data_IF_111896048371
#
_entry.id   IF_111896048371
#
_cell.length_a   1.000
_cell.length_b   1.000
_cell.length_c   1.000
_cell.angle_alpha   90.00
_cell.angle_beta   90.00
_cell.angle_gamma   90.00
#
_symmetry.space_group_name_H-M   'P 1'
#
loop_
_entity.id
_entity.type
_entity.pdbx_description
1 polymer ?
#
# COMPACT_ATOMS: atom_id res chain seq x y z
N UNK A 1 -10.61 65.05 69.03
CA UNK A 1 -10.63 64.09 67.93
C UNK A 1 -10.31 62.68 68.07
N UNK A 2 -11.43 62.00 67.62
CA UNK A 2 -12.46 61.65 67.02
C UNK A 2 -13.33 60.16 67.79
N UNK A 3 -14.39 60.51 68.23
CA UNK A 3 -14.95 58.97 68.55
C UNK A 3 -16.10 58.58 67.44
N UNK A 4 -16.26 57.16 67.95
CA UNK A 4 -17.21 56.51 67.21
C UNK A 4 -17.49 54.96 67.17
N UNK A 5 -17.54 54.26 67.51
CA UNK A 5 -18.76 53.48 67.80
C UNK A 5 -19.23 53.44 66.98
N UNK A 6 -20.03 51.54 66.50
CA UNK A 6 -21.50 51.11 66.42
C UNK A 6 -21.43 49.62 66.13
N UNK A 7 -22.57 48.96 66.28
CA UNK A 7 -22.77 47.60 66.58
C UNK A 7 -23.08 47.30 65.35
N UNK A 8 -23.47 45.78 65.32
CA UNK A 8 -24.12 45.43 63.90
C UNK A 8 -24.53 44.06 63.88
N UNK A 9 -25.56 43.38 64.19
CA UNK A 9 -26.00 42.01 64.14
C UNK A 9 -26.70 41.44 62.93
N UNK A 10 -26.14 39.99 63.08
CA UNK A 10 -27.25 38.72 62.64
C UNK A 10 -26.81 39.05 60.96
N UNK A 11 -26.93 37.84 60.23
CA UNK A 11 -27.88 36.90 59.67
C UNK A 11 -27.15 35.55 59.44
N UNK A 12 -27.93 34.13 59.93
CA UNK A 12 -28.24 32.70 59.65
C UNK A 12 -29.15 32.50 58.31
N UNK A 13 -28.25 31.67 57.35
CA UNK A 13 -29.34 31.08 56.14
C UNK A 13 -29.59 29.60 56.33
N UNK A 14 -30.33 29.05 55.93
CA UNK A 14 -30.66 27.97 55.95
C UNK A 14 -31.16 27.39 54.66
N UNK A 15 -31.07 25.66 54.67
CA UNK A 15 -31.78 24.66 53.42
C UNK A 15 -31.19 25.55 52.12
N UNK A 16 -30.82 23.92 51.57
CA UNK A 16 -32.10 22.93 50.71
C UNK A 16 -31.59 21.97 50.25
N UNK A 17 -32.02 20.46 50.44
CA UNK A 17 -32.05 19.45 49.81
C UNK A 17 -32.38 19.21 48.28
N UNK A 18 -31.75 18.41 47.37
CA UNK A 18 -32.16 18.01 46.00
C UNK A 18 -31.34 17.51 45.74
N UNK A 19 -31.43 15.95 45.69
CA UNK A 19 -32.41 14.90 45.40
C UNK A 19 -31.92 14.34 43.78
N UNK A 20 -31.78 12.94 43.74
CA UNK A 20 -31.33 11.60 43.11
C UNK A 20 -31.30 12.14 41.64
N UNK A 21 -30.66 11.30 40.56
CA UNK A 21 -30.70 10.28 39.60
C UNK A 21 -30.02 10.53 38.33
N UNK A 22 -29.21 10.37 38.07
CA UNK A 22 -28.46 10.30 37.09
C UNK A 22 -27.14 8.73 37.22
N UNK A 23 -27.38 7.26 36.66
CA UNK A 23 -26.40 6.32 36.19
C UNK A 23 -26.29 6.77 35.19
N UNK A 24 -25.47 7.31 35.32
CA UNK A 24 -24.44 7.44 33.67
C UNK A 24 -23.88 5.98 33.62
N UNK A 25 -25.18 4.99 32.53
CA UNK A 25 -24.66 3.84 31.99
C UNK A 25 -23.51 4.60 30.88
N UNK A 26 -22.00 3.83 31.25
CA UNK A 26 -20.84 4.71 30.09
C UNK A 26 -21.48 3.13 29.11
N UNK A 27 -21.82 4.07 28.21
CA UNK A 27 -22.01 3.08 27.12
C UNK A 27 -20.26 2.58 26.58
N UNK A 28 -19.94 1.21 26.37
CA UNK A 28 -18.65 0.76 26.43
C UNK A 28 -18.56 1.49 24.61
N UNK A 29 -17.31 1.94 24.80
CA UNK A 29 -16.93 2.30 23.35
C UNK A 29 -17.27 1.63 22.61
N UNK A 30 -17.74 1.61 21.59
CA UNK A 30 -18.19 1.01 20.20
C UNK A 30 -16.48 0.76 19.86
N UNK A 31 -16.05 0.02 20.44
CA UNK A 31 -14.30 -0.23 19.65
C UNK A 31 -15.02 -0.63 17.89
N UNK A 32 -14.56 0.29 16.78
CA UNK A 32 -14.93 0.78 15.89
C UNK A 32 -14.06 -0.37 15.49
N UNK A 33 -14.48 -1.20 15.28
CA UNK A 33 -13.02 -2.74 14.06
C UNK A 33 -13.18 -1.61 12.83
N UNK A 34 -11.83 -1.98 13.03
CA UNK A 34 -11.41 -1.11 11.63
C UNK A 34 -12.06 -1.92 10.41
N UNK A 35 -12.92 -1.09 9.64
CA UNK A 35 -13.79 -1.61 8.69
C UNK A 35 -13.06 -2.54 8.19
N UNK A 36 -13.44 -4.09 7.74
CA UNK A 36 -12.71 -4.91 6.91
C UNK A 36 -12.53 -4.28 5.55
N UNK A 37 -11.84 -3.85 5.39
CA UNK A 37 -11.49 -3.43 3.68
C UNK A 37 -11.46 -4.59 2.96
N UNK A 38 -13.23 -4.79 2.07
CA UNK A 38 -13.20 -5.35 1.01
C UNK A 38 -12.65 -5.40 0.35
N UNK A 39 -12.05 -6.71 -0.57
CA UNK A 39 -10.99 -7.34 -1.48
C UNK A 39 -11.15 -7.82 -2.83
N UNK A 40 -11.44 -7.08 -4.20
CA UNK A 40 -10.98 -7.73 -5.17
C UNK A 40 -10.01 -8.52 -5.68
N UNK A 41 -10.24 -9.74 -6.11
CA UNK A 41 -9.28 -10.88 -6.58
C UNK A 41 -9.52 -10.56 -7.89
N UNK A 42 -8.15 -10.35 -8.74
CA UNK A 42 -7.67 -10.80 -10.36
C UNK A 42 -6.56 -10.96 -10.49
N UNK A 43 -6.33 -11.59 -11.63
CA UNK A 43 -4.91 -11.40 -12.33
C UNK A 43 -3.67 -10.10 -11.85
N UNK A 44 -2.94 -10.93 -11.54
CA UNK A 44 -1.65 -9.79 -11.66
C UNK A 44 -1.14 -10.04 -13.23
N UNK A 45 -0.80 -8.88 -13.45
CA UNK A 45 0.00 -9.02 -15.14
C UNK A 45 1.54 -7.96 -15.31
N UNK A 46 1.59 -8.16 -16.25
CA UNK A 46 3.19 -7.20 -15.95
C UNK A 46 3.81 -6.58 -17.34
N UNK A 47 4.39 -5.73 -17.70
CA UNK A 47 5.44 -5.47 -18.40
C UNK A 47 6.61 -5.15 -17.74
N UNK A 48 7.94 -5.09 -18.66
CA UNK A 48 8.53 -4.93 -18.62
C UNK A 48 9.60 -4.52 -19.72
N UNK A 49 9.91 -3.58 -19.23
CA UNK A 49 10.96 -1.92 -20.31
C UNK A 49 12.34 -1.82 -19.69
N UNK A 50 12.19 -2.69 -19.27
CA UNK A 50 13.84 -2.86 -18.51
C UNK A 50 14.59 -3.42 -19.26
N UNK A 51 16.17 -3.24 -19.60
CA UNK A 51 16.88 -4.40 -21.02
C UNK A 51 17.08 -5.75 -20.05
N UNK A 52 16.51 -6.19 -18.63
CA UNK A 52 17.07 -7.11 -17.88
C UNK A 52 16.13 -8.31 -18.42
N UNK A 53 16.18 -9.70 -18.13
CA UNK A 53 15.23 -10.64 -17.82
C UNK A 53 14.43 -10.22 -16.55
N UNK A 54 13.70 -10.59 -16.00
CA UNK A 54 12.53 -11.09 -15.03
C UNK A 54 12.63 -11.94 -14.53
N UNK A 55 12.77 -12.81 -13.49
CA UNK A 55 11.93 -14.65 -13.49
C UNK A 55 10.69 -14.60 -12.90
N UNK A 56 9.96 -13.33 -11.40
CA UNK A 56 9.31 -13.41 -11.17
C UNK A 56 8.72 -12.56 -10.49
N UNK A 57 7.86 -11.99 -10.03
CA UNK A 57 7.74 -10.40 -9.01
C UNK A 57 6.74 -10.91 -7.84
N UNK A 58 6.79 -10.25 -6.64
CA UNK A 58 5.74 -10.41 -5.52
C UNK A 58 4.98 -8.85 -5.23
N UNK A 59 3.98 -9.30 -4.76
CA UNK A 59 3.55 -7.82 -4.37
C UNK A 59 2.63 -8.39 -2.76
N UNK A 60 3.34 -7.86 -2.30
CA UNK A 60 2.49 -7.81 -0.98
C UNK A 60 2.37 -6.29 0.18
N UNK A 61 1.12 -6.37 0.50
CA UNK A 61 0.56 -5.08 0.93
C UNK A 61 0.83 -4.96 2.80
N UNK A 62 0.12 -4.48 3.67
CA UNK A 62 0.52 -4.79 4.88
C UNK A 62 -0.06 -6.14 5.80
N UNK A 63 1.02 -6.27 6.88
CA UNK A 63 0.49 -7.39 7.40
C UNK A 63 -0.66 -7.70 8.07
N UNK A 64 -1.64 -8.70 7.76
CA UNK A 64 -2.55 -8.97 7.93
C UNK A 64 -4.08 -9.18 6.53
N UNK A 65 -3.64 -8.07 5.61
CA UNK A 65 -4.59 -6.91 5.23
C UNK A 65 -5.02 -8.61 4.01
N UNK A 66 -3.96 -9.56 3.80
CA UNK A 66 -4.32 -10.38 2.30
C UNK A 66 -3.98 -9.68 1.24
N UNK A 67 -3.63 -8.94 1.28
CA UNK A 67 -3.21 -7.80 0.05
C UNK A 67 -2.03 -8.33 -0.20
N UNK A 68 -1.90 -8.24 -1.77
CA UNK A 68 -1.25 -9.42 -2.17
C UNK A 68 -0.99 -10.00 -3.80
N UNK A 69 -0.06 -10.60 -4.35
CA UNK A 69 0.07 -11.56 -5.44
C UNK A 69 1.57 -11.47 -5.68
N UNK A 70 1.36 -11.60 -7.42
CA UNK A 70 2.29 -11.64 -7.92
C UNK A 70 2.43 -12.48 -9.54
N UNK A 71 4.15 -12.39 -10.46
CA UNK A 71 3.41 -13.01 -11.20
C UNK A 71 4.53 -13.70 -12.03
N UNK A 72 4.69 -13.98 -13.15
CA UNK A 72 5.74 -14.96 -13.46
C UNK A 72 6.53 -13.85 -14.57
N UNK A 73 7.62 -14.62 -15.02
CA UNK A 73 8.40 -14.62 -16.09
C UNK A 73 8.59 -13.32 -16.86
N UNK A 74 9.17 -12.33 -17.23
CA UNK A 74 8.90 -11.13 -18.70
C UNK A 74 10.52 -11.54 -19.31
N UNK A 75 10.63 -11.53 -20.73
CA UNK A 75 11.37 -11.24 -21.29
C UNK A 75 11.71 -9.27 -20.84
N UNK A 76 13.21 -8.94 -21.70
CA UNK A 76 13.53 -7.90 -21.59
C UNK A 76 12.71 -7.06 -22.63
N UNK A 77 12.72 -5.74 -22.61
CA UNK A 77 12.21 -4.83 -23.16
C UNK A 77 13.12 -5.03 -24.82
N UNK A 78 12.17 -5.33 -26.20
CA UNK A 78 12.45 -5.31 -27.77
C UNK A 78 13.23 -4.19 -27.35
N UNK A 79 14.26 -4.08 -29.24
CA UNK A 79 14.94 -3.03 -29.40
C UNK A 79 14.03 -2.19 -30.06
N UNK A 80 12.99 -2.02 -30.47
CA UNK A 80 11.38 -1.28 -30.66
C UNK A 80 10.92 -0.51 -29.60
N UNK A 81 11.55 -0.92 -28.11
CA UNK A 81 11.21 -0.50 -27.41
C UNK A 81 9.79 -0.63 -26.87
N UNK A 82 9.11 -2.42 -27.64
CA UNK A 82 8.07 -2.51 -26.72
C UNK A 82 8.33 -3.97 -25.52
N UNK A 83 7.51 -3.36 -24.88
CA UNK A 83 8.09 -3.88 -23.57
C UNK A 83 7.79 -5.92 -23.70
N UNK A 84 8.50 -6.47 -22.69
CA UNK A 84 8.29 -7.93 -22.31
C UNK A 84 6.94 -7.68 -21.50
N UNK A 85 6.18 -8.89 -21.86
CA UNK A 85 5.07 -9.11 -21.15
C UNK A 85 4.48 -10.22 -20.24
N UNK A 86 3.90 -10.55 -19.92
CA UNK A 86 3.24 -11.92 -19.06
C UNK A 86 2.27 -11.41 -18.47
N UNK A 87 1.56 -12.62 -18.33
CA UNK A 87 -0.47 -12.69 -18.50
C UNK A 87 -0.50 -13.00 -17.14
N UNK A 88 -1.41 -13.27 -16.90
CA UNK A 88 -2.01 -12.81 -15.35
C UNK A 88 -2.35 -14.38 -15.02
N UNK A 89 -0.93 -14.24 -14.05
CA UNK A 89 -0.95 -15.23 -13.05
C UNK A 89 -2.29 -14.81 -11.82
N UNK A 90 -3.39 -15.49 -11.32
CA UNK A 90 -4.11 -15.30 -10.41
C UNK A 90 -3.13 -15.60 -9.21
N UNK A 91 -3.22 -14.73 -8.36
CA UNK A 91 -4.34 -14.23 -7.41
C UNK A 91 -4.22 -13.36 -6.47
N UNK A 92 -4.49 -11.97 -7.70
CA UNK A 92 -3.98 -10.65 -6.76
C UNK A 92 -4.81 -9.96 -6.16
N UNK A 93 -4.44 -9.85 -5.21
CA UNK A 93 -6.20 -9.40 -4.20
C UNK A 93 -5.42 -8.30 -3.74
N UNK A 94 -6.81 -6.80 -3.78
CA UNK A 94 -6.40 -5.73 -3.67
C UNK A 94 -7.68 -5.33 -2.85
N UNK A 95 -7.79 -3.90 -2.89
CA UNK A 95 -8.75 -3.44 -2.11
C UNK A 95 -10.26 -3.08 -3.09
N UNK A 96 -11.31 -3.25 -2.92
CA UNK A 96 -12.95 -2.77 -4.15
C UNK A 96 -12.43 -1.94 -4.03
N UNK A 97 -12.73 -0.80 -3.11
CA UNK A 97 -12.58 0.87 -2.67
C UNK A 97 -10.99 1.08 -3.00
N UNK A 98 -10.83 2.07 -3.24
CA UNK A 98 -9.19 2.86 -3.61
C UNK A 98 -8.88 2.92 -2.64
N UNK A 99 -7.89 2.94 -2.14
CA UNK A 99 -7.27 2.98 -0.32
C UNK A 99 -6.04 4.40 -0.75
N UNK A 100 -6.28 5.83 -0.46
CA UNK A 100 -5.15 7.08 -0.41
C UNK A 100 -4.07 6.80 0.69
N UNK A 101 -4.12 5.87 1.31
CA UNK A 101 -2.77 5.55 2.41
C UNK A 101 -2.23 4.06 1.84
N UNK A 102 -3.05 3.05 1.18
CA UNK A 102 -2.46 2.28 0.67
C UNK A 102 -0.79 2.28 0.62
N UNK A 103 0.07 1.18 1.35
CA UNK A 103 1.46 1.23 0.91
C UNK A 103 1.97 -0.28 0.04
N UNK A 104 1.97 -0.34 -0.86
CA UNK A 104 2.41 -2.03 -0.67
C UNK A 104 4.14 -2.11 -1.15
N UNK A 105 4.82 -3.15 -0.95
CA UNK A 105 6.24 -3.54 -1.41
C UNK A 105 5.77 -4.51 -2.79
N UNK A 106 6.71 -3.77 -3.89
CA UNK A 106 6.72 -4.81 -4.95
C UNK A 106 8.70 -5.46 -4.59
N UNK A 107 8.52 -6.73 -4.79
CA UNK A 107 9.92 -7.34 -5.17
C UNK A 107 9.53 -8.05 -6.58
N UNK A 108 11.23 -7.92 -7.35
CA UNK A 108 11.51 -9.10 -8.45
C UNK A 108 12.60 -9.31 -8.54
N UNK A 109 12.57 -10.75 -9.12
CA UNK A 109 13.93 -11.51 -9.15
C UNK A 109 14.80 -11.10 -10.77
N UNK A 110 15.17 -10.42 -10.81
CA UNK A 110 16.44 -9.40 -12.22
C UNK A 110 17.97 -10.51 -12.62
N UNK A 111 17.60 -10.72 -13.67
CA UNK A 111 18.81 -11.47 -14.07
C UNK A 111 19.69 -10.44 -14.77
N UNK A 112 20.75 -9.92 -14.50
CA UNK A 112 21.51 -8.31 -14.78
C UNK A 112 22.81 -9.64 -15.52
N UNK A 113 23.66 -8.73 -16.58
CA UNK A 113 24.48 -8.93 -17.15
C UNK A 113 25.91 -9.38 -16.00
N UNK A 114 25.50 -9.06 -14.60
CA UNK A 114 26.56 -9.65 -13.33
C UNK A 114 25.71 -9.86 -12.69
N UNK A 115 26.89 -11.30 -11.74
CA UNK A 115 25.85 -11.70 -10.39
C UNK A 115 25.46 -11.11 -9.05
N UNK A 116 26.54 -10.04 -9.48
CA UNK A 116 26.62 -9.06 -8.20
C UNK A 116 25.83 -7.53 -8.30
N UNK A 117 24.65 -7.95 -9.22
CA UNK A 117 23.53 -6.86 -9.69
C UNK A 117 22.41 -7.81 -9.86
N UNK A 118 22.37 -9.13 -10.50
CA UNK A 118 21.34 -9.80 -10.46
C UNK A 118 20.60 -10.14 -9.08
N UNK A 119 19.34 -10.47 -8.95
CA UNK A 119 19.00 -10.87 -7.74
C UNK A 119 17.44 -10.50 -7.34
N UNK A 120 17.22 -10.32 -6.54
CA UNK A 120 16.07 -9.66 -5.69
C UNK A 120 16.08 -8.23 -5.52
N UNK A 121 15.29 -7.76 -5.88
CA UNK A 121 15.16 -6.25 -5.73
C UNK A 121 13.89 -5.81 -5.13
N UNK A 122 13.35 -4.68 -4.37
CA UNK A 122 12.20 -4.57 -3.65
C UNK A 122 12.06 -2.87 -3.97
N UNK A 123 11.13 -2.02 -4.31
CA UNK A 123 10.10 -1.31 -4.07
C UNK A 123 9.41 -1.18 -2.88
N UNK A 124 9.92 -0.22 -1.81
CA UNK A 124 8.81 -0.02 -0.49
C UNK A 124 7.81 1.30 -0.79
N UNK A 125 6.53 1.04 0.20
CA UNK A 125 5.94 2.49 -0.25
C UNK A 125 5.52 2.88 -1.79
N UNK A 126 5.27 1.55 -2.18
CA UNK A 126 4.64 1.78 -3.50
C UNK A 126 3.11 1.95 -3.42
N UNK A 127 2.32 3.31 -4.12
CA UNK A 127 1.18 3.60 -4.61
C UNK A 127 0.39 3.41 -5.58
N UNK A 128 -0.87 3.13 -5.70
CA UNK A 128 -1.16 2.25 -6.66
C UNK A 128 -2.45 3.74 -6.75
N UNK A 129 -1.97 4.19 -7.83
CA UNK A 129 -2.92 5.42 -8.29
C UNK A 129 -4.15 5.36 -8.02
N UNK A 130 -5.09 6.82 -8.40
CA UNK A 130 -6.65 6.24 -7.87
C UNK A 130 -7.15 5.67 -8.98
N UNK A 131 -7.86 4.32 -9.04
CA UNK A 131 -8.99 3.91 -9.31
C UNK A 131 -10.41 3.84 -9.64
N UNK A 132 -11.10 3.17 -10.24
CA UNK A 132 -12.62 2.88 -10.14
C UNK A 132 -12.78 1.31 -9.85
N UNK A 133 -13.12 0.93 -8.99
CA UNK A 133 -13.27 -0.59 -8.39
C UNK A 133 -14.33 -0.76 -9.46
N UNK A 134 -14.86 -0.38 -10.01
CA UNK A 134 -15.78 -1.08 -10.83
C UNK A 134 -15.97 -1.36 -11.96
N UNK A 135 -14.27 -0.95 -12.93
CA UNK A 135 -13.66 -1.52 -13.77
C UNK A 135 -12.14 -1.63 -13.47
N UNK A 136 -11.74 -3.32 -13.66
CA UNK A 136 -10.92 -3.65 -13.59
C UNK A 136 -10.06 -4.79 -14.83
N UNK A 137 -9.61 -3.90 -15.70
CA UNK A 137 -8.60 -5.05 -16.50
C UNK A 137 -6.95 -5.52 -15.62
N UNK A 138 -7.65 -5.88 -14.21
CA UNK A 138 -6.38 -6.18 -13.32
C UNK A 138 -5.63 -5.88 -12.57
N UNK A 139 -4.21 -5.89 -11.92
CA UNK A 139 -3.32 -5.29 -11.28
C UNK A 139 -2.67 -5.75 -12.40
N UNK A 140 -1.37 -4.23 -12.69
CA UNK A 140 -0.36 -4.44 -13.62
C UNK A 140 1.03 -3.79 -12.76
N UNK A 141 1.98 -4.87 -12.66
CA UNK A 141 3.37 -4.11 -12.19
C UNK A 141 4.11 -3.61 -13.64
N UNK A 142 4.55 -2.86 -13.95
CA UNK A 142 5.15 -2.02 -14.95
C UNK A 142 6.78 -1.87 -14.22
N UNK A 143 7.72 -2.42 -15.13
CA UNK A 143 9.41 -2.14 -14.46
C UNK A 143 9.49 -0.98 -15.45
N UNK A 144 10.57 -0.43 -15.16
CA UNK A 144 11.12 0.27 -16.24
C UNK A 144 12.62 0.53 -15.64
N UNK A 145 13.53 1.24 -16.83
CA UNK A 145 14.56 1.41 -16.76
C UNK A 145 14.94 1.94 -15.16
N UNK A 146 16.16 1.22 -14.76
CA UNK A 146 16.62 2.20 -13.64
C UNK A 146 16.18 1.96 -12.23
N UNK A 147 15.85 0.30 -12.26
CA UNK A 147 15.42 -0.86 -11.39
C UNK A 147 13.65 -0.05 -10.73
N UNK A 148 13.41 0.60 -11.58
CA UNK A 148 12.06 1.55 -11.18
C UNK A 148 10.87 0.75 -11.63
N UNK A 149 9.83 0.75 -10.33
CA UNK A 149 8.56 -0.01 -11.08
C UNK A 149 7.26 0.64 -10.88
N UNK A 150 5.91 0.85 -11.20
CA UNK A 150 4.66 1.32 -11.01
C UNK A 150 4.09 0.08 -10.92
N UNK A 151 2.89 0.64 -9.98
CA UNK A 151 1.61 -0.66 -9.76
C UNK A 151 0.49 0.21 -10.02
N UNK A 152 -0.32 -0.45 -10.86
CA UNK A 152 -1.81 -0.17 -11.35
C UNK A 152 -2.78 -0.83 -10.99
N UNK A 153 -3.62 0.00 -11.19
CA UNK A 153 -5.22 -1.07 -11.23
C UNK A 153 -5.38 -0.68 -12.72
N UNK A 154 -5.34 -1.53 -14.02
CA UNK A 154 -6.17 -0.91 -15.11
C UNK A 154 -7.77 -0.62 -15.40
N UNK A 155 -8.29 0.60 -15.04
CA UNK A 155 -9.80 1.06 -15.31
C UNK A 155 -9.51 1.78 -16.61
N UNK A 156 -9.10 2.02 -17.53
CA UNK A 156 -9.69 2.37 -18.58
C UNK A 156 -9.23 3.74 -18.52
N UNK A 157 -8.34 4.18 -18.06
CA UNK A 157 -8.07 5.73 -17.85
C UNK A 157 -8.50 6.93 -16.64
N UNK A 158 -9.37 6.74 -16.55
CA UNK A 158 -9.98 7.40 -15.26
C UNK A 158 -9.47 8.67 -14.76
N UNK A 159 -8.31 8.50 -14.60
CA UNK A 159 -7.38 9.81 -13.85
C UNK A 159 -6.32 10.22 -14.60
N UNK A 160 -6.01 9.25 -16.19
CA UNK A 160 -5.04 9.75 -17.02
C UNK A 160 -3.60 8.53 -16.55
N UNK A 161 -3.89 7.89 -15.30
CA UNK A 161 -2.35 7.09 -15.12
C UNK A 161 -2.40 5.79 -15.09
N UNK A 162 -3.51 5.53 -15.53
CA UNK A 162 -3.88 4.20 -15.00
C UNK A 162 -4.43 3.07 -16.59
N UNK A 163 -3.49 3.79 -17.59
CA UNK A 163 -3.69 3.49 -19.09
C UNK A 163 -2.19 2.75 -19.44
N UNK A 164 -2.78 0.84 -19.89
CA UNK A 164 -1.86 -0.25 -20.22
C UNK A 164 -0.81 0.71 -21.45
N UNK A 165 -1.79 1.34 -22.30
CA UNK A 165 -1.54 1.35 -23.68
C UNK A 165 0.12 2.51 -23.95
N UNK A 166 0.11 2.92 -22.50
CA UNK A 166 1.16 4.05 -22.65
C UNK A 166 2.10 4.07 -21.46
N UNK A 167 3.30 3.53 -22.32
CA UNK A 167 4.55 3.77 -20.95
C UNK A 167 4.19 4.50 -20.50
N UNK A 168 4.41 4.29 -19.08
CA UNK A 168 4.21 5.44 -17.58
C UNK A 168 5.99 6.44 -18.31
N UNK A 169 5.46 7.73 -17.59
CA UNK A 169 6.52 8.56 -17.96
C UNK A 169 7.89 8.58 -16.56
N UNK A 170 8.99 9.08 -17.12
CA UNK A 170 9.72 8.80 -16.22
C UNK A 170 9.98 9.89 -14.80
N UNK A 171 8.96 11.24 -15.09
CA UNK A 171 8.31 11.86 -13.87
C UNK A 171 7.41 11.40 -13.03
N UNK A 172 6.78 10.20 -13.67
CA UNK A 172 4.86 10.11 -13.08
C UNK A 172 5.57 9.47 -11.40
N UNK A 173 4.56 10.37 -10.94
CA UNK A 173 4.47 10.06 -9.48
C UNK A 173 4.94 9.01 -8.24
N UNK A 174 3.91 8.30 -9.13
CA UNK A 174 3.53 6.85 -8.46
C UNK A 174 4.58 5.62 -9.39
N UNK A 175 5.61 6.02 -9.73
CA UNK A 175 7.06 5.40 -10.15
C UNK A 175 7.78 5.66 -9.15
N UNK A 176 7.77 4.17 -8.16
CA UNK A 176 9.18 3.81 -7.00
C UNK A 176 10.36 3.51 -7.49
N UNK A 177 11.00 3.89 -6.69
CA UNK A 177 12.45 2.87 -6.93
C UNK A 177 12.66 2.04 -6.63
N UNK A 178 13.45 1.01 -7.00
CA UNK A 178 14.07 -0.41 -6.46
C UNK A 178 15.20 0.03 -5.63
N UNK A 179 15.14 -1.08 -5.11
CA UNK A 179 16.77 -1.24 -4.20
C UNK A 179 17.20 -2.63 -4.47
N UNK A 180 18.29 -3.23 -4.01
CA UNK A 180 18.87 -4.22 -3.69
C UNK A 180 18.15 -5.12 -2.62
N UNK A 181 17.24 -6.15 -2.76
CA UNK A 181 16.94 -6.92 -1.63
C UNK A 181 17.15 -7.36 -0.74
N UNK A 182 18.31 -7.61 0.42
CA UNK A 182 19.53 -8.25 0.86
C UNK A 182 18.67 -9.32 2.12
N UNK A 183 17.38 -8.74 2.30
CA UNK A 183 16.92 -10.17 3.07
C UNK A 183 16.54 -11.41 1.89
N UNK A 184 15.56 -11.18 0.68
CA UNK A 184 15.61 -11.69 0.04
C UNK A 184 17.02 -12.72 -1.31
N UNK A 185 17.85 -11.69 -0.98
CA UNK A 185 18.67 -12.23 -1.76
C UNK A 185 19.50 -13.32 -0.91
N UNK A 186 19.28 -13.61 0.95
CA UNK A 186 19.68 -14.13 1.52
C UNK A 186 19.21 -15.58 1.35
N UNK A 187 17.35 -15.46 1.75
CA UNK A 187 16.41 -15.99 1.91
C UNK A 187 16.24 -16.85 0.62
N UNK A 188 16.27 -16.34 -0.09
CA UNK A 188 15.59 -16.82 -1.46
C UNK A 188 16.72 -16.55 -2.71
N UNK A 189 17.95 -16.65 -2.51
CA UNK A 189 19.48 -16.73 -3.51
C UNK A 189 18.50 -17.64 -4.94
N UNK A 190 18.59 -16.81 -5.81
CA UNK A 190 17.69 -17.17 -7.21
C UNK A 190 16.76 -17.58 -7.09
N UNK A 191 15.51 -16.68 -6.12
CA UNK A 191 14.44 -17.52 -6.03
C UNK A 191 13.76 -18.84 -5.87
N UNK A 192 14.85 -19.19 -5.13
CA UNK A 192 14.82 -20.60 -3.97
C UNK A 192 15.58 -20.48 -2.61
N UNK A 193 14.10 -20.91 -1.69
CA UNK A 193 14.53 -20.95 -0.50
C UNK A 193 15.77 -21.41 -0.40
N UNK A 194 16.66 -20.72 0.96
CA UNK A 194 17.75 -21.16 0.86
C UNK A 194 17.56 -22.36 2.74
N UNK A 195 17.58 -23.74 2.25
CA UNK A 195 17.55 -24.70 3.06
C UNK A 195 18.81 -24.46 4.13
N UNK A 196 18.51 -24.19 5.48
CA UNK A 196 19.37 -24.53 6.71
C UNK A 196 19.42 -25.79 6.50
N UNK A 197 20.70 -26.59 6.72
CA UNK A 197 20.99 -27.95 6.75
C UNK A 197 21.12 -28.05 8.53
#
# INVERSE_FOLDING_TARGET
MKTNRFSGVVAVLLVLLAGCTGLHADEPPTVEMPKRVELNSGDSRSMNYTPWYIDKFSISGPKGTRIGGGGGNMRAMREDGSPGQSGGQCCMRYPMEWQADLRVTVRWLVDKKNEKTSGWYKAENVRIPQYDGSRSGGVWAIFLPGDRVKLMVADGNANGRNSVAIRPGDDDPDVAQGVPDDEWNYEYPKGVMRRIQ
#
